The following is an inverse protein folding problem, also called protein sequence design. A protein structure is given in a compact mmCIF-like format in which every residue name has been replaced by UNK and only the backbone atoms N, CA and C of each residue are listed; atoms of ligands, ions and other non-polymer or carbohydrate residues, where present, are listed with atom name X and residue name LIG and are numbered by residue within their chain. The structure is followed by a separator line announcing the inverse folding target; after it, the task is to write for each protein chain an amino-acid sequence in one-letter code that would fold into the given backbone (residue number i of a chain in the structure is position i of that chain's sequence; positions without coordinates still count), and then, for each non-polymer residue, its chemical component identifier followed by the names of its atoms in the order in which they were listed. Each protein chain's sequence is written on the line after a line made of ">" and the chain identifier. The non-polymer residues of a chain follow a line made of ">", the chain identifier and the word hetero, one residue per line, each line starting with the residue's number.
data_IF_174132434482
#
_entry.id   IF_174132434482
#
_cell.length_a   1.000
_cell.length_b   1.000
_cell.length_c   1.000
_cell.angle_alpha   90.00
_cell.angle_beta   90.00
_cell.angle_gamma   90.00
#
_symmetry.space_group_name_H-M   'P 1'
#
loop_
_entity.id
_entity.type
_entity.pdbx_description
1 polymer ?
#
# COMPACT_ATOMS: atom_id res chain seq x y z
N UNK A 1 10.59 5.98 -8.60
CA UNK A 1 10.78 4.82 -7.98
C UNK A 1 10.54 3.58 -8.58
N UNK A 2 10.37 2.05 -8.01
CA UNK A 2 9.49 0.68 -8.09
C UNK A 2 8.61 0.56 -8.72
N UNK A 3 8.18 1.66 -7.89
CA UNK A 3 6.67 1.79 -8.49
C UNK A 3 6.06 2.28 -9.57
N UNK A 4 6.69 3.16 -10.38
CA UNK A 4 6.66 3.37 -11.88
C UNK A 4 6.95 2.48 -12.68
N UNK A 5 8.26 2.02 -12.25
CA UNK A 5 8.42 1.09 -12.99
C UNK A 5 7.91 -0.32 -13.07
N UNK A 6 7.05 -0.84 -12.01
CA UNK A 6 5.87 -1.68 -12.02
C UNK A 6 4.41 -1.42 -12.91
N UNK A 7 4.18 0.08 -12.79
CA UNK A 7 2.88 0.83 -13.25
C UNK A 7 3.43 0.93 -14.78
N UNK A 8 4.69 0.91 -15.22
CA UNK A 8 4.95 1.14 -16.72
C UNK A 8 5.19 0.06 -17.42
N UNK A 9 4.78 -0.84 -16.82
CA UNK A 9 4.85 -2.51 -17.54
C UNK A 9 3.64 -3.21 -17.46
N UNK A 10 3.06 -2.52 -16.78
CA UNK A 10 1.40 -3.39 -15.85
C UNK A 10 0.68 -3.62 -17.49
N UNK A 11 0.68 -2.40 -18.67
CA UNK A 11 -0.59 -2.93 -19.79
C UNK A 11 0.09 -4.65 -20.52
N UNK A 12 1.29 -4.72 -20.58
CA UNK A 12 1.31 -6.09 -20.83
C UNK A 12 1.60 -7.28 -20.22
N UNK A 13 1.09 -7.26 -19.03
CA UNK A 13 1.49 -8.81 -17.91
C UNK A 13 0.30 -9.11 -17.63
N UNK A 14 -0.72 -8.45 -17.78
CA UNK A 14 -1.70 -9.14 -17.59
C UNK A 14 -1.94 -9.96 -16.12
N UNK A 15 -2.03 -9.48 -15.42
CA UNK A 15 -1.59 -10.75 -14.19
C UNK A 15 -2.93 -11.07 -13.70
N UNK A 16 -3.24 -12.53 -13.02
CA UNK A 16 -4.13 -13.12 -13.20
C UNK A 16 -4.10 -13.61 -11.02
N UNK A 17 -3.07 -12.84 -10.53
CA UNK A 17 -3.20 -12.74 -8.94
C UNK A 17 -1.72 -11.58 -8.71
N UNK A 18 -2.23 -10.58 -7.50
CA UNK A 18 -1.43 -10.00 -6.88
C UNK A 18 -1.21 -10.03 -4.97
N UNK A 19 -0.45 -10.04 -4.78
CA UNK A 19 0.15 -10.50 -3.34
C UNK A 19 0.54 -9.01 -2.53
N UNK A 20 0.29 -8.62 -1.67
CA UNK A 20 0.55 -7.59 -1.47
C UNK A 20 1.20 -7.91 0.27
N UNK A 21 1.83 -7.10 0.67
CA UNK A 21 2.83 -7.22 2.27
C UNK A 21 2.62 -5.97 2.21
N UNK A 22 2.66 -5.76 3.55
CA UNK A 22 3.25 -4.42 4.44
C UNK A 22 3.62 -4.71 5.65
N UNK A 23 4.59 -5.06 5.76
CA UNK A 23 4.81 -5.55 7.51
C UNK A 23 5.88 -4.99 8.21
N UNK A 24 5.46 -4.33 9.12
CA UNK A 24 6.56 -3.86 10.46
C UNK A 24 6.41 -4.02 11.29
N UNK A 25 7.19 -3.60 12.35
CA UNK A 25 7.32 -3.42 14.10
C UNK A 25 6.84 -2.30 14.48
N UNK A 26 5.47 -1.96 15.15
CA UNK A 26 4.87 -0.86 15.81
C UNK A 26 6.40 -0.28 16.82
N UNK A 27 6.71 -1.02 17.61
CA UNK A 27 7.53 -0.78 18.04
C UNK A 27 9.35 -0.05 18.09
N UNK A 28 8.91 -0.02 16.80
CA UNK A 28 10.82 0.27 16.25
C UNK A 28 10.43 1.41 15.44
N UNK A 29 9.20 2.04 14.91
CA UNK A 29 8.86 2.92 14.34
C UNK A 29 9.26 4.39 14.94
N UNK A 30 9.70 4.80 16.17
CA UNK A 30 10.14 5.58 16.52
C UNK A 30 11.16 5.46 17.57
N UNK A 31 11.83 5.29 17.22
CA UNK A 31 13.22 4.93 18.46
C UNK A 31 13.15 5.87 19.70
N UNK A 32 13.41 5.17 20.49
CA UNK A 32 13.37 5.85 22.01
C UNK A 32 12.04 6.51 22.83
N UNK A 33 10.72 6.52 22.11
CA UNK A 33 9.19 6.57 22.17
C UNK A 33 8.40 5.06 22.48
N UNK A 34 7.96 5.36 23.64
CA UNK A 34 7.18 4.22 24.01
C UNK A 34 6.43 4.47 22.85
N UNK A 35 5.80 3.41 22.59
CA UNK A 35 4.63 3.25 21.77
C UNK A 35 3.34 3.01 21.79
N UNK A 36 2.85 2.45 22.87
CA UNK A 36 1.81 2.63 23.55
C UNK A 36 1.20 4.04 24.25
N UNK A 37 2.30 5.04 23.07
CA UNK A 37 1.46 6.21 23.86
C UNK A 37 1.41 6.95 22.75
N UNK A 38 1.97 6.27 21.43
CA UNK A 38 1.45 6.94 19.99
C UNK A 38 0.27 6.39 19.91
N UNK A 39 -0.32 7.72 18.83
CA UNK A 39 -1.95 7.44 18.11
C UNK A 39 -1.97 6.04 17.77
N UNK A 40 -1.26 5.78 17.23
CA UNK A 40 -1.38 4.19 15.96
C UNK A 40 -1.50 3.07 16.83
N UNK A 41 -1.14 3.33 18.39
CA UNK A 41 -1.88 1.96 19.51
C UNK A 41 -3.05 2.44 20.00
N UNK A 42 -3.73 3.80 19.86
CA UNK A 42 -5.21 4.09 20.46
C UNK A 42 -6.28 3.69 19.16
N UNK A 43 -7.36 3.03 19.33
CA UNK A 43 -8.21 3.31 18.55
C UNK A 43 -9.19 4.14 18.26
N UNK A 44 -9.20 5.51 20.03
CA UNK A 44 -9.81 6.61 19.74
C UNK A 44 -9.42 7.58 19.17
N UNK A 45 -8.05 7.51 19.28
CA UNK A 45 -7.08 8.83 18.30
C UNK A 45 -7.24 8.39 16.73
N UNK A 46 -8.12 7.57 16.30
CA UNK A 46 -7.78 7.00 14.79
C UNK A 46 -6.92 5.80 14.41
N UNK A 47 -6.35 5.20 15.36
CA UNK A 47 -4.97 4.29 15.16
C UNK A 47 -5.36 3.23 14.28
N UNK A 48 -4.68 2.10 14.31
CA UNK A 48 -4.43 0.89 13.84
C UNK A 48 -3.94 0.77 12.40
N UNK A 49 -3.46 -0.67 11.91
CA UNK A 49 -2.28 -0.75 11.14
C UNK A 49 -3.75 -0.56 9.29
N UNK A 50 -5.11 -1.40 9.93
CA UNK A 50 -5.62 -0.40 8.71
C UNK A 50 -5.74 0.75 8.16
N UNK A 51 -5.40 1.29 8.88
CA UNK A 51 -5.21 3.55 8.51
C UNK A 51 -4.03 3.57 8.37
N UNK A 52 -3.19 3.21 9.20
CA UNK A 52 -1.76 3.64 9.14
C UNK A 52 -1.49 3.20 7.44
N UNK A 53 -1.57 2.52 6.74
CA UNK A 53 -1.38 1.49 6.12
C UNK A 53 -2.01 1.47 4.43
N UNK A 54 -3.10 2.59 4.79
CA UNK A 54 -4.06 2.99 3.76
C UNK A 54 -3.32 3.05 2.10
N UNK A 55 -2.03 3.42 2.35
CA UNK A 55 -1.32 3.65 1.44
C UNK A 55 -0.86 2.76 0.36
N UNK A 56 -0.93 1.26 0.79
CA UNK A 56 -1.29 -0.25 0.01
C UNK A 56 -2.12 0.16 -0.79
N UNK A 57 -3.96 0.43 -0.45
CA UNK A 57 -4.75 0.45 -1.18
C UNK A 57 -4.55 1.64 -1.81
N UNK A 58 -3.86 2.64 -1.82
CA UNK A 58 -3.97 4.18 -2.57
C UNK A 58 -3.46 3.56 -4.35
N UNK A 59 -2.20 2.71 -4.17
CA UNK A 59 -1.05 2.34 -4.95
C UNK A 59 -2.00 1.66 -5.65
N UNK A 60 -2.86 0.24 -4.81
CA UNK A 60 -3.25 -0.82 -5.85
C UNK A 60 -4.21 -0.23 -6.45
N UNK A 61 -5.48 0.68 -6.24
CA UNK A 61 -6.10 1.48 -6.64
C UNK A 61 -6.15 1.97 -8.09
N UNK A 62 -4.51 2.54 -8.14
CA UNK A 62 -3.79 3.24 -9.12
C UNK A 62 -3.87 2.29 -10.39
N UNK A 63 -3.49 1.10 -9.40
CA UNK A 63 -3.00 0.01 -10.42
C UNK A 63 -4.02 -0.58 -11.10
N UNK A 64 -4.94 -1.17 -10.41
CA UNK A 64 -5.78 -2.26 -10.96
C UNK A 64 -7.48 -1.05 -10.77
N UNK A 65 -7.64 -0.27 -10.44
CA UNK A 65 -8.79 0.60 -10.04
C UNK A 65 -9.66 -0.04 -8.97
N UNK A 66 -10.92 0.40 -8.78
CA UNK A 66 -11.78 -0.17 -7.66
C UNK A 66 -12.38 -1.69 -8.02
N UNK A 67 -11.76 -2.88 -7.34
CA UNK A 67 -12.57 -3.87 -7.18
C UNK A 67 -14.02 -4.24 -6.94
N UNK A 68 -14.21 -4.99 -7.43
CA UNK A 68 -15.85 -5.53 -7.65
C UNK A 68 -16.56 -6.30 -6.32
N UNK A 69 -15.41 -6.73 -5.42
CA UNK A 69 -15.89 -7.05 -4.03
C UNK A 69 -14.55 -7.70 -3.72
N UNK A 70 -14.80 -7.27 -2.23
CA UNK A 70 -13.30 -7.00 -1.26
C UNK A 70 -14.19 -7.96 -0.40
N UNK A 71 -13.21 -8.93 0.43
CA UNK A 71 -13.66 -9.01 2.26
C UNK A 71 -12.22 -8.71 3.14
N UNK A 72 -12.51 -8.49 4.19
CA UNK A 72 -11.87 -7.83 5.23
C UNK A 72 -11.97 -8.86 6.97
N UNK A 73 -10.37 -9.38 6.48
CA UNK A 73 -10.30 -9.51 8.68
C UNK A 73 -9.24 -8.48 9.34
N UNK A 74 -9.95 -8.31 10.57
CA UNK A 74 -8.95 -7.50 10.98
C UNK A 74 -9.08 -7.32 12.63
N UNK A 75 -8.07 -6.94 13.63
CA UNK A 75 -8.48 -6.87 14.84
C UNK A 75 -7.44 -7.14 15.34
N UNK A 76 -7.32 -7.11 16.66
CA UNK A 76 -5.95 -7.42 17.83
C UNK A 76 -5.56 -8.23 17.68
N UNK A 77 -4.30 -9.32 17.23
CA UNK A 77 -4.01 -10.83 17.48
C UNK A 77 -2.75 -10.87 17.63
N UNK A 78 -1.98 -10.17 18.23
CA UNK A 78 -0.31 -10.08 18.70
C UNK A 78 -0.28 -9.55 20.25
N UNK A 79 0.96 -9.90 20.68
CA UNK A 79 0.96 -9.61 22.43
C UNK A 79 1.23 -7.77 22.46
N UNK A 80 0.82 -7.00 21.43
CA UNK A 80 1.33 -5.44 21.61
C UNK A 80 0.30 -5.11 22.27
N UNK A 81 0.52 -4.29 22.91
CA UNK A 81 0.16 -3.61 24.54
C UNK A 81 -1.37 -2.71 23.51
N UNK A 82 -1.64 -2.66 22.40
CA UNK A 82 -2.68 -1.37 21.99
C UNK A 82 -4.19 -2.05 22.02
N UNK A 83 -5.03 -0.92 21.87
CA UNK A 83 -6.59 -1.29 21.47
C UNK A 83 -6.92 -0.73 20.43
N UNK A 84 -5.91 -0.76 19.30
CA UNK A 84 -6.19 -1.21 17.88
C UNK A 84 -5.98 -1.90 17.02
N UNK A 85 -6.39 -2.13 15.67
CA UNK A 85 -5.81 -3.41 15.41
C UNK A 85 -4.79 -3.27 14.53
N UNK A 86 -3.73 -4.73 15.13
CA UNK A 86 -2.63 -4.74 14.63
C UNK A 86 -2.15 -5.51 13.37
N UNK A 87 -3.32 -6.39 13.16
CA UNK A 87 -3.47 -6.99 11.67
C UNK A 87 -5.28 -6.82 10.62
N UNK A 88 -4.81 -6.52 9.19
CA UNK A 88 -5.76 -6.76 8.83
C UNK A 88 -5.65 -7.20 7.49
N UNK A 89 -5.88 -8.32 6.97
CA UNK A 89 -6.50 -9.25 5.54
C UNK A 89 -7.48 -8.96 4.92
N UNK A 90 -6.96 -8.60 3.50
CA UNK A 90 -8.13 -8.45 2.27
C UNK A 90 -8.13 -9.77 1.79
N UNK A 91 -9.00 -9.76 0.79
CA UNK A 91 -9.15 -10.80 -0.38
C UNK A 91 -10.30 -9.76 -1.10
N UNK A 92 -9.54 -9.34 -2.08
CA UNK A 92 -10.28 -8.34 -3.39
C UNK A 92 -10.27 -8.94 -4.35
N UNK A 93 -11.18 -9.43 -5.04
CA UNK A 93 -11.46 -9.28 -6.53
C UNK A 93 -11.93 -8.38 -7.59
N UNK A 94 -10.77 -8.60 -8.85
CA UNK A 94 -11.39 -7.63 -9.74
C UNK A 94 -11.64 -8.37 -11.03
N UNK A 95 -12.03 -7.97 -12.00
CA UNK A 95 -12.21 -8.77 -13.51
C UNK A 95 -12.02 -10.14 -13.78
N UNK A 96 -10.05 -9.21 -13.41
CA UNK A 96 -9.12 -10.30 -14.30
C UNK A 96 -8.20 -10.53 -13.10
N UNK A 97 -8.20 -10.43 -12.22
CA UNK A 97 -7.32 -10.77 -11.06
C UNK A 97 -8.12 -11.16 -9.52
N UNK A 98 -7.14 -11.78 -8.38
CA UNK A 98 -7.39 -11.56 -7.49
C UNK A 98 -6.16 -10.89 -6.73
N UNK A 99 -6.79 -10.16 -5.64
CA UNK A 99 -5.83 -9.81 -4.76
C UNK A 99 -5.58 -10.05 -3.49
N UNK A 100 -4.21 -10.33 -2.66
CA UNK A 100 -4.25 -10.60 -1.61
C UNK A 100 -3.34 -9.68 -0.88
N UNK A 101 -4.12 -8.93 0.48
CA UNK A 101 -3.37 -7.61 0.75
C UNK A 101 -3.05 -8.06 2.87
N UNK A 102 -2.01 -8.32 3.10
CA UNK A 102 -1.58 -8.45 4.38
C UNK A 102 -0.82 -6.97 4.70
N UNK A 103 -1.23 -6.71 6.12
CA UNK A 103 -0.91 -5.60 6.92
C UNK A 103 -0.79 -5.71 8.32
N UNK A 104 0.65 -5.85 8.78
CA UNK A 104 0.86 -6.12 9.80
C UNK A 104 1.36 -4.77 10.95
N UNK A 105 1.03 -5.11 12.39
CA UNK A 105 2.13 -3.87 12.65
C UNK A 105 3.49 -4.81 13.80
N UNK A 106 3.31 -6.36 13.87
CA UNK A 106 4.15 -6.82 14.37
C UNK A 106 5.42 -8.03 13.85
N UNK A 107 5.40 -7.95 12.34
CA UNK A 107 6.75 -7.81 11.75
C UNK A 107 7.68 -7.72 12.15
N UNK A 108 8.51 -8.26 12.23
CA UNK A 108 10.33 -7.70 12.98
C UNK A 108 11.05 -7.65 11.90
N UNK A 109 11.12 -7.91 10.54
CA UNK A 109 11.66 -7.19 9.42
C UNK A 109 10.80 -6.87 8.71
N UNK A 110 10.88 -4.97 8.40
CA UNK A 110 10.57 -4.55 7.11
C UNK A 110 10.22 -5.13 5.93
N UNK A 111 8.94 -5.53 5.91
CA UNK A 111 8.35 -6.01 4.45
C UNK A 111 7.51 -5.32 3.35
N UNK A 112 7.84 -4.40 2.53
CA UNK A 112 6.75 -3.88 1.88
C UNK A 112 7.03 -4.03 0.11
N UNK A 113 6.07 -5.02 -0.01
CA UNK A 113 6.17 -5.52 -1.83
C UNK A 113 5.41 -5.39 -1.90
N UNK A 114 4.58 -5.70 -3.73
CA UNK A 114 3.87 -6.21 -4.33
C UNK A 114 4.47 -6.88 -5.64
N UNK A 115 3.27 -8.72 -5.22
CA UNK A 115 4.49 -9.71 -6.09
C UNK A 115 2.68 -9.69 -7.14
N UNK A 116 3.10 -9.69 -8.59
CA UNK A 116 2.19 -9.98 -9.63
C UNK A 116 2.49 -11.34 -9.99
N UNK A 117 1.50 -12.12 -9.96
CA UNK A 117 1.49 -13.65 -10.36
C UNK A 117 1.08 -13.50 -12.24
N UNK A 118 2.06 -13.86 -13.66
CA UNK A 118 0.96 -13.48 -14.77
C UNK A 118 2.24 -14.84 -15.61
N UNK A 119 1.65 -14.84 -16.73
CA UNK A 119 1.97 -16.25 -17.33
C UNK A 119 3.51 -16.66 -17.87
N UNK A 120 4.08 -15.60 -17.72
CA UNK A 120 5.42 -15.53 -17.68
C UNK A 120 6.13 -15.75 -16.48
N UNK A 121 5.55 -15.93 -15.39
CA UNK A 121 6.22 -15.60 -13.84
C UNK A 121 5.54 -14.90 -12.97
N UNK A 122 6.60 -14.34 -12.12
CA UNK A 122 5.97 -13.24 -11.46
C UNK A 122 7.42 -12.09 -11.41
N UNK A 123 6.40 -10.59 -11.02
CA UNK A 123 7.10 -9.63 -10.75
C UNK A 123 7.04 -9.03 -9.56
N UNK A 124 8.44 -9.05 -8.84
CA UNK A 124 8.41 -8.91 -7.54
C UNK A 124 8.72 -6.78 -7.64
N UNK A 125 8.29 -6.30 -6.81
CA UNK A 125 8.64 -5.06 -6.53
C UNK A 125 8.89 -5.42 -4.94
N UNK A 126 10.01 -4.96 -4.61
CA UNK A 126 9.86 -4.68 -3.06
C UNK A 126 10.46 -3.00 -2.75
N UNK A 127 9.40 -2.31 -2.50
CA UNK A 127 9.60 -0.74 -1.51
C UNK A 127 10.79 -0.55 -1.18
N UNK A 128 10.96 -1.83 0.25
CA UNK A 128 12.25 -1.43 1.31
C UNK A 128 13.36 -1.49 0.32
N UNK A 129 13.61 -2.36 -0.58
CA UNK A 129 15.21 -2.63 -1.05
C UNK A 129 15.06 -1.43 -2.40
N UNK A 130 14.29 -1.08 -2.85
CA UNK A 130 13.85 -0.22 -4.11
C UNK A 130 14.01 -1.17 -5.48
N UNK A 131 13.82 -2.20 -5.61
CA UNK A 131 14.19 -3.34 -6.44
C UNK A 131 12.84 -4.10 -7.16
N UNK A 132 12.54 -4.27 -8.46
CA UNK A 132 11.80 -5.29 -9.13
C UNK A 132 12.43 -6.24 -9.71
N UNK A 133 12.06 -7.25 -9.28
CA UNK A 133 12.92 -8.68 -9.24
C UNK A 133 11.86 -9.03 -10.61
N UNK A 134 12.47 -9.15 -11.82
CA UNK A 134 11.37 -10.27 -13.18
C UNK A 134 11.75 -11.50 -12.96
N UNK A 135 10.34 -12.23 -14.03
CA UNK A 135 10.64 -13.70 -14.12
C UNK A 135 11.85 -14.33 -14.31
N UNK A 136 12.71 -13.84 -14.94
CA UNK A 136 14.07 -14.26 -15.19
C UNK A 136 14.87 -14.49 -14.24
N UNK A 137 14.70 -13.87 -12.97
CA UNK A 137 15.68 -13.63 -11.87
C UNK A 137 16.52 -12.38 -12.38
N UNK A 138 16.22 -11.72 -12.93
CA UNK A 138 17.00 -10.75 -13.26
C UNK A 138 16.47 -9.34 -12.01
N UNK A 139 16.95 -9.08 -11.22
CA UNK A 139 16.76 -8.09 -10.20
C UNK A 139 17.32 -6.66 -10.62
N UNK A 140 16.56 -5.52 -11.27
CA UNK A 140 16.62 -4.20 -11.70
C UNK A 140 16.75 -3.06 -10.22
N UNK A 141 17.01 -2.59 -9.96
CA UNK A 141 17.69 -1.35 -8.84
C UNK A 141 16.87 -0.13 -9.08
N UNK A 142 16.11 0.43 -8.32
CA UNK A 142 15.55 1.89 -8.64
C UNK A 142 15.90 2.86 -7.24
N UNK A 143 16.76 3.19 -7.55
CA UNK A 143 17.57 4.05 -5.79
C UNK A 143 16.47 5.42 -6.82
N UNK A 144 15.79 6.01 -5.05
CA UNK A 144 15.13 7.10 -4.74
C UNK A 144 15.33 8.08 -3.56
N UNK A 145 16.08 8.91 -3.79
CA UNK A 145 15.77 10.01 -2.15
C UNK A 145 14.69 10.05 -2.17
N UNK A 146 14.47 9.39 -0.70
CA UNK A 146 13.06 9.69 -0.26
C UNK A 146 12.34 11.31 0.02
N UNK A 147 13.40 11.92 0.06
CA UNK A 147 12.88 13.46 0.25
C UNK A 147 12.42 13.83 -1.46
N UNK A 148 12.75 13.22 -2.02
CA UNK A 148 12.53 13.70 -3.83
C UNK A 148 11.37 12.92 -4.18
N UNK A 149 9.97 11.76 -3.17
CA UNK A 149 9.32 12.42 -3.43
C UNK A 149 8.46 13.33 -3.24
N UNK A 150 8.74 13.87 -1.57
CA UNK A 150 7.93 15.01 -1.11
C UNK A 150 7.67 16.36 -2.17
N UNK A 151 9.17 16.31 -2.94
CA UNK A 151 9.53 17.34 -3.70
C UNK A 151 8.50 17.30 -4.55
N UNK A 152 8.21 16.24 -5.43
CA UNK A 152 7.40 16.00 -6.73
C UNK A 152 6.19 16.15 -6.52
N UNK A 153 5.40 15.42 -5.15
CA UNK A 153 4.18 16.00 -4.18
C UNK A 153 3.90 17.53 -4.25
N UNK A 154 4.68 17.98 -3.60
CA UNK A 154 4.49 19.61 -3.44
C UNK A 154 4.77 20.21 -4.77
N UNK A 155 5.82 19.85 -5.73
CA UNK A 155 5.83 20.63 -7.09
C UNK A 155 4.15 20.40 -8.22
N UNK A 156 4.00 18.94 -7.97
CA UNK A 156 2.78 18.78 -8.21
C UNK A 156 1.82 19.67 -7.70
N UNK A 157 1.52 19.79 -6.62
CA UNK A 157 0.46 20.41 -5.73
C UNK A 157 0.38 21.86 -5.95
N UNK A 158 1.79 22.66 -6.10
CA UNK A 158 1.78 23.59 -6.45
C UNK A 158 1.80 24.17 -8.11
N UNK A 159 1.95 23.54 -8.23
CA UNK A 159 1.69 23.70 -9.97
C UNK A 159 0.30 23.76 -10.38
N UNK A 160 -0.48 22.45 -10.27
CA UNK A 160 -2.25 22.15 -9.91
C UNK A 160 -2.82 23.59 -9.08
N UNK A 161 -2.50 23.99 -7.83
CA UNK A 161 -2.80 25.14 -7.47
C UNK A 161 -2.58 26.82 -8.20
N UNK A 162 -1.36 27.07 -8.80
CA UNK A 162 -1.59 28.04 -9.52
C UNK A 162 -1.89 28.18 -10.69
N UNK A 163 -1.58 26.71 -11.73
CA UNK A 163 -2.67 26.91 -13.39
C UNK A 163 -4.18 26.69 -12.78
N UNK A 164 -4.40 25.83 -11.88
CA UNK A 164 -6.74 25.62 -12.08
C UNK A 164 -6.26 24.55 -13.04
N UNK A 165 -5.76 24.18 -14.05
CA UNK A 165 -5.68 23.34 -14.91
C UNK A 165 -5.27 21.93 -14.86
N UNK A 166 -6.37 20.85 -15.25
CA UNK A 166 -5.79 19.36 -15.45
C UNK A 166 -7.22 19.05 -14.27
N UNK A 167 -7.01 17.80 -14.32
CA UNK A 167 -7.74 17.04 -13.28
C UNK A 167 -6.40 16.96 -12.02
N UNK A 168 -7.17 16.38 -10.63
CA UNK A 168 -6.20 16.07 -9.75
C UNK A 168 -6.18 14.66 -9.80
N UNK A 169 -4.74 14.02 -10.13
CA UNK A 169 -3.91 13.00 -10.01
C UNK A 169 -5.10 12.27 -8.72
N UNK A 170 -5.59 12.73 -7.47
CA UNK A 170 -6.18 12.02 -6.42
C UNK A 170 -7.50 13.10 -5.91
N UNK A 171 -8.43 12.76 -6.66
CA UNK A 171 -9.48 13.41 -6.81
C UNK A 171 -10.39 13.44 -5.20
N UNK A 172 -11.25 14.36 -4.51
CA UNK A 172 -11.85 13.33 -3.40
C UNK A 172 -12.41 12.02 -3.14
N UNK A 173 -13.14 11.94 -4.67
CA UNK A 173 -14.02 11.11 -4.52
C UNK A 173 -13.11 9.41 -4.70
N UNK A 174 -11.99 9.35 -5.10
CA UNK A 174 -11.25 8.62 -5.31
C UNK A 174 -10.68 8.09 -4.14
N UNK A 175 -9.95 9.63 -3.25
CA UNK A 175 -9.53 8.89 -1.49
C UNK A 175 -10.80 8.74 -0.84
N UNK A 176 -12.09 9.16 -1.14
CA UNK A 176 -13.18 8.54 -0.20
C UNK A 176 -13.06 6.76 -0.73
N UNK A 177 -12.74 6.47 -1.49
CA UNK A 177 -12.82 5.36 -1.91
C UNK A 177 -12.04 4.27 -1.53
N UNK A 178 -10.79 4.93 -1.60
CA UNK A 178 -9.32 4.12 -0.96
C UNK A 178 -9.30 4.28 0.52
N UNK A 179 -10.16 5.02 0.84
CA UNK A 179 -10.64 5.02 2.24
C UNK A 179 -11.83 3.68 2.94
N UNK A 180 -12.67 3.84 2.21
CA UNK A 180 -14.00 2.64 2.07
C UNK A 180 -13.12 1.33 2.58
N UNK A 181 -12.56 1.28 0.86
CA UNK A 181 -12.06 0.15 0.96
C UNK A 181 -10.57 -0.44 1.94
N UNK A 182 -9.81 0.11 2.47
CA UNK A 182 -9.28 0.25 3.30
C UNK A 182 -10.00 -0.07 4.98
N UNK A 183 -11.22 0.18 5.24
CA UNK A 183 -11.90 0.25 6.11
C UNK A 183 -13.13 -0.89 6.19
N UNK A 184 -12.86 -1.62 5.04
CA UNK A 184 -13.49 -3.14 4.86
C UNK A 184 -14.75 -3.14 4.01
N UNK A 185 -14.73 -1.92 3.43
CA UNK A 185 -16.01 -1.56 3.07
C UNK A 185 -16.15 -1.90 1.25
N UNK A 186 -17.09 -2.44 0.69
CA UNK A 186 -17.44 -2.78 -0.66
C UNK A 186 -17.88 -1.30 -1.26
N UNK A 187 -17.02 -0.59 -2.43
CA UNK A 187 -17.56 0.38 -3.10
C UNK A 187 -18.09 -0.34 -4.26
N UNK A 188 -19.32 0.91 -4.73
CA UNK A 188 -20.51 0.46 -5.21
C UNK A 188 -19.95 1.95 -6.45
#
# INVERSE_FOLDING_TARGET
>A
GVMLALKDRLPGLHPYCARVICSSYLPDWRPGVDYRTVYSAHKAMGGGVTIDLIHEWDYLVELFGVPEKLYNFKGTYSDLEIDSDDLSVYIARYPTLLAEVHLDYFGRGYRRSIELFCHDGSYLADFGAGTLTLPDGTVQHYEEDVNRRYEREMEYFVDYALTGSGESCNPPALALNVLKLTLGENVQ
#
